data_IF_021844178427
#
_entry.id   IF_021844178427
#
_cell.length_a   1.000
_cell.length_b   1.000
_cell.length_c   1.000
_cell.angle_alpha   90.00
_cell.angle_beta   90.00
_cell.angle_gamma   90.00
#
_symmetry.space_group_name_H-M   'P 1'
#
loop_
_entity.id
_entity.type
_entity.pdbx_description
1 polymer ?
#
# COMPACT_ATOMS: atom_id res chain seq x y z
N UNK A 1 1.23 8.42 -19.03
CA UNK A 1 0.09 7.91 -17.95
C UNK A 1 0.63 6.77 -17.49
N UNK A 2 0.62 6.48 -16.41
CA UNK A 2 0.78 5.29 -15.69
C UNK A 2 -0.07 4.00 -15.90
N UNK A 3 0.59 3.06 -16.54
CA UNK A 3 0.27 1.72 -16.85
C UNK A 3 -0.26 1.02 -15.97
N UNK A 4 -1.04 0.16 -15.89
CA UNK A 4 -1.50 -0.91 -14.93
C UNK A 4 -0.78 -1.94 -14.74
N UNK A 5 0.44 -2.05 -16.01
CA UNK A 5 1.66 -2.76 -15.67
C UNK A 5 2.10 -2.43 -14.80
N UNK A 6 2.83 -1.41 -15.25
CA UNK A 6 3.79 -0.40 -14.49
C UNK A 6 3.65 -0.34 -12.89
N UNK A 7 2.62 -0.30 -12.96
CA UNK A 7 2.00 0.32 -11.13
C UNK A 7 2.10 -1.08 -10.66
N UNK A 8 1.68 -2.33 -10.91
CA UNK A 8 1.70 -3.08 -10.67
C UNK A 8 3.15 -4.13 -10.25
N UNK A 9 4.42 -3.52 -10.93
CA UNK A 9 5.73 -4.05 -11.26
C UNK A 9 6.36 -3.07 -10.11
N UNK A 10 5.78 -1.79 -9.90
CA UNK A 10 6.69 -0.84 -8.98
C UNK A 10 5.85 -1.01 -7.25
N UNK A 11 4.42 -1.92 -7.79
CA UNK A 11 3.99 -2.33 -6.36
C UNK A 11 4.83 -3.64 -5.53
N UNK A 12 5.42 -4.05 -6.74
CA UNK A 12 5.93 -5.40 -6.21
C UNK A 12 7.60 -5.15 -5.75
N UNK A 13 7.98 -4.12 -6.03
CA UNK A 13 9.16 -3.69 -5.84
C UNK A 13 8.91 -3.17 -4.58
N UNK A 14 8.03 -2.09 -4.32
CA UNK A 14 8.35 -1.86 -2.90
C UNK A 14 8.10 -2.53 -2.07
N UNK A 15 7.49 -3.60 -2.16
CA UNK A 15 7.04 -4.86 -1.24
C UNK A 15 8.02 -5.99 -1.35
N UNK A 16 9.31 -5.78 -2.05
CA UNK A 16 10.12 -7.32 -2.43
C UNK A 16 11.37 -7.07 -1.69
N UNK A 17 11.40 -5.99 -0.63
CA UNK A 17 12.22 -6.14 0.59
C UNK A 17 11.72 -6.30 1.62
N UNK A 18 11.75 -7.43 2.53
CA UNK A 18 10.99 -8.29 3.49
C UNK A 18 10.54 -7.49 5.25
N UNK A 19 11.02 -5.89 4.90
CA UNK A 19 10.58 -5.11 5.74
C UNK A 19 9.58 -4.35 5.83
N UNK A 20 8.43 -4.36 5.58
CA UNK A 20 7.34 -3.23 5.68
C UNK A 20 7.80 -2.17 6.68
N UNK A 21 7.96 -1.41 5.98
CA UNK A 21 8.50 0.25 7.05
C UNK A 21 6.83 0.94 6.29
N UNK A 22 7.14 2.01 7.44
CA UNK A 22 6.35 3.29 6.96
C UNK A 22 5.94 3.83 6.36
N UNK A 23 7.98 3.79 6.03
CA UNK A 23 8.35 4.73 4.44
C UNK A 23 8.16 3.82 2.98
N UNK A 24 7.72 2.21 3.03
CA UNK A 24 7.36 1.69 2.10
C UNK A 24 5.59 2.07 2.34
N UNK A 25 5.31 2.18 3.32
CA UNK A 25 3.73 2.52 2.92
C UNK A 25 3.35 4.06 2.11
N UNK A 26 4.01 5.20 2.88
CA UNK A 26 4.35 6.25 2.13
C UNK A 26 4.33 6.45 0.43
N UNK A 27 5.47 5.41 0.23
CA UNK A 27 5.68 4.79 -1.48
C UNK A 27 4.60 4.46 -1.78
N UNK A 28 4.22 3.71 -1.38
CA UNK A 28 2.57 2.75 -1.96
C UNK A 28 1.46 3.66 -1.74
N UNK A 29 1.33 4.50 -1.35
CA UNK A 29 -0.01 5.56 -0.85
C UNK A 29 0.56 6.71 -2.10
N UNK A 30 1.92 7.35 -2.59
CA UNK A 30 2.22 7.68 -3.09
C UNK A 30 2.11 7.27 -4.62
N UNK A 31 1.96 5.96 -5.37
CA UNK A 31 2.31 5.48 -6.29
C UNK A 31 0.32 5.22 -6.63
N UNK A 32 -0.53 5.06 -5.54
CA UNK A 32 -1.77 5.05 -5.74
C UNK A 32 -2.32 5.88 -6.16
N UNK A 33 -1.92 7.42 -5.61
CA UNK A 33 -1.75 8.73 -6.01
C UNK A 33 -1.42 8.72 -7.83
N UNK A 34 -0.99 8.23 -8.08
CA UNK A 34 -0.47 8.14 -9.27
C UNK A 34 -0.89 7.82 -10.53
N UNK A 35 -2.30 6.72 -9.95
CA UNK A 35 -2.96 6.29 -10.79
C UNK A 35 -4.60 6.83 -10.96
N UNK A 36 -5.25 6.57 -12.17
CA UNK A 36 -6.02 7.39 -12.75
C UNK A 36 -7.16 7.30 -11.77
N UNK A 37 -8.01 7.62 -11.48
CA UNK A 37 -9.25 7.64 -10.67
C UNK A 37 -10.24 6.58 -10.45
N UNK A 38 -10.25 6.88 -11.90
CA UNK A 38 -11.18 5.16 -12.83
C UNK A 38 -10.60 3.81 -12.59
N UNK A 39 -9.15 3.78 -12.48
CA UNK A 39 -8.36 2.32 -12.45
C UNK A 39 -8.62 1.42 -11.31
N UNK A 40 -9.05 0.22 -11.61
CA UNK A 40 -9.35 -0.67 -10.71
C UNK A 40 -8.07 -0.63 -9.26
N UNK A 41 -6.95 -0.73 -10.31
CA UNK A 41 -6.08 -1.17 -8.80
C UNK A 41 -5.90 0.13 -8.50
N UNK A 42 -6.51 1.26 -8.13
CA UNK A 42 -6.45 2.06 -7.69
C UNK A 42 -7.04 1.60 -6.07
N UNK A 43 -8.17 1.04 -6.03
CA UNK A 43 -9.01 0.43 -5.00
C UNK A 43 -8.39 -0.48 -4.73
N UNK A 44 -7.60 -1.44 -5.09
CA UNK A 44 -7.43 -2.64 -4.80
C UNK A 44 -6.01 -1.98 -3.88
N UNK A 45 -4.90 -1.34 -4.69
CA UNK A 45 -3.91 -0.91 -4.02
C UNK A 45 -4.46 -0.18 -2.47
N UNK A 46 -4.95 0.67 -2.46
CA UNK A 46 -5.68 1.49 -1.11
C UNK A 46 -5.69 0.33 -0.21
N UNK A 47 -6.66 -0.52 -0.60
CA UNK A 47 -7.12 -1.82 0.76
C UNK A 47 -5.86 -2.29 0.99
N UNK A 48 -5.07 -2.92 0.03
CA UNK A 48 -4.13 -3.55 0.58
C UNK A 48 -3.17 -3.02 1.28
N UNK A 49 -2.57 -1.48 1.51
CA UNK A 49 -2.36 -0.78 1.70
C UNK A 49 -2.60 -0.60 3.34
N UNK A 50 -4.24 -0.44 3.59
CA UNK A 50 -5.02 -1.01 5.00
C UNK A 50 -4.48 -1.92 5.39
N UNK A 51 -5.08 -3.22 4.89
CA UNK A 51 -4.40 -3.81 5.56
C UNK A 51 -3.28 -4.55 6.11
N UNK A 52 -2.30 -4.05 5.28
CA UNK A 52 -0.67 -3.83 5.11
C UNK A 52 -0.60 -3.41 6.63
N UNK A 53 -1.50 -1.75 7.13
CA UNK A 53 -0.81 -0.95 8.08
C UNK A 53 -1.58 -1.74 9.11
N UNK A 54 -2.86 -2.56 9.34
CA UNK A 54 -3.39 -3.32 10.42
C UNK A 54 -2.75 -3.94 10.75
N UNK A 55 -2.20 -5.36 9.75
CA UNK A 55 -1.13 -6.17 10.21
C UNK A 55 -0.15 -5.87 11.00
N UNK A 56 0.43 -4.65 10.43
CA UNK A 56 1.82 -4.16 11.19
C UNK A 56 1.50 -3.26 12.00
N UNK A 57 0.55 -2.68 12.91
CA UNK A 57 -0.06 -2.25 13.70
C UNK A 57 0.73 -3.35 14.77
N UNK A 58 1.42 -3.13 16.10
CA UNK A 58 1.51 -4.20 16.99
C UNK A 58 -0.03 -4.03 17.80
N UNK A 59 -0.18 -5.47 17.60
CA UNK A 59 -1.57 -5.65 18.23
C UNK A 59 -2.04 -5.25 20.15
N UNK A 60 -1.54 -3.96 20.73
CA UNK A 60 -1.20 -3.26 21.53
C UNK A 60 -1.99 -2.06 22.09
N UNK A 61 -2.89 -1.72 21.22
CA UNK A 61 -3.87 -0.77 21.76
C UNK A 61 -5.48 -1.08 21.19
N UNK A 62 -5.55 -2.40 21.81
CA UNK A 62 -6.83 -2.46 22.75
C UNK A 62 -6.52 -2.57 24.31
N UNK A 63 -6.54 -1.19 24.65
CA UNK A 63 -6.58 -0.39 26.27
C UNK A 63 -8.23 -0.86 26.55
N UNK A 64 -8.01 -2.03 27.39
CA UNK A 64 -9.52 -2.21 28.38
C UNK A 64 -9.86 -1.35 29.07
N UNK A 65 -11.23 -0.68 28.95
CA UNK A 65 -12.05 0.09 29.52
C UNK A 65 -13.66 -0.63 29.77
#
# INVERSE_FOLDING_TARGET
MMNETDATRKWRQIFEGKSITTQLLAKAETLVGQLPSESPLRLRFATEIDEIRHINQPAGSKKKR
#
